data_IF_307127492941
#
_entry.id   IF_307127492941
#
_cell.length_a   1.000
_cell.length_b   1.000
_cell.length_c   1.000
_cell.angle_alpha   90.00
_cell.angle_beta   90.00
_cell.angle_gamma   90.00
#
_symmetry.space_group_name_H-M   'P 1'
#
loop_
_entity.id
_entity.type
_entity.pdbx_description
1 polymer ?
#
# COMPACT_ATOMS: atom_id res chain seq x y z
N UNK A 1 2.05 10.05 29.16
CA UNK A 1 2.00 10.75 27.66
C UNK A 1 0.54 10.49 26.69
N UNK A 2 -0.04 11.30 26.50
CA UNK A 2 -1.32 10.92 25.43
C UNK A 2 -0.22 10.99 24.37
N UNK A 3 -0.79 10.11 23.46
CA UNK A 3 -0.37 9.86 22.25
C UNK A 3 -0.81 11.13 20.85
N UNK A 4 0.07 11.44 20.33
CA UNK A 4 -0.66 12.68 19.63
C UNK A 4 -1.81 12.02 18.37
N UNK A 5 -3.01 12.15 18.91
CA UNK A 5 -3.84 11.88 17.21
C UNK A 5 -3.08 11.50 16.20
N UNK A 6 -2.48 12.23 15.85
CA UNK A 6 -1.50 12.39 14.36
C UNK A 6 -0.98 11.29 14.68
N UNK A 7 -0.11 10.67 15.63
CA UNK A 7 0.41 9.58 15.77
C UNK A 7 0.01 8.06 15.55
N UNK A 8 -1.38 8.18 15.85
CA UNK A 8 -2.42 7.24 15.85
C UNK A 8 -2.81 6.50 14.18
N UNK A 9 -3.14 7.98 13.54
CA UNK A 9 -3.52 7.60 12.23
C UNK A 9 -2.48 7.21 11.53
N UNK A 10 -1.08 7.84 11.25
CA UNK A 10 0.16 7.51 10.99
C UNK A 10 0.32 5.72 11.26
N UNK A 11 0.28 5.23 12.65
CA UNK A 11 0.30 4.08 12.52
C UNK A 11 -0.87 3.28 11.60
N UNK A 12 -2.33 3.56 11.86
CA UNK A 12 -3.07 3.04 11.13
C UNK A 12 -2.88 2.73 9.88
N UNK A 13 -2.51 4.25 8.73
CA UNK A 13 -2.03 4.15 7.88
C UNK A 13 -1.25 3.28 7.27
N UNK A 14 0.27 3.34 8.08
CA UNK A 14 1.36 1.95 8.21
C UNK A 14 0.74 1.29 7.96
N UNK A 15 -0.08 0.39 9.12
CA UNK A 15 -0.63 -0.73 9.13
C UNK A 15 -1.73 -0.80 7.79
N UNK A 16 -2.19 -0.21 7.10
CA UNK A 16 -2.77 -0.45 5.70
C UNK A 16 -2.45 -0.55 4.34
N UNK A 17 -1.06 -0.11 4.46
CA UNK A 17 -0.03 0.16 3.63
C UNK A 17 0.25 -0.89 3.70
N UNK A 18 1.29 -1.68 4.90
CA UNK A 18 1.48 -2.96 4.81
C UNK A 18 0.27 -4.39 4.27
N UNK A 19 -0.81 -4.37 4.79
CA UNK A 19 -1.63 -5.38 4.19
C UNK A 19 -1.78 -5.17 2.90
N UNK A 20 -2.07 -4.17 1.95
CA UNK A 20 -1.83 -3.95 0.59
C UNK A 20 -0.60 -4.02 -0.24
N UNK A 21 0.42 -4.08 0.29
CA UNK A 21 1.68 -4.67 0.17
C UNK A 21 1.55 -6.07 0.00
N UNK A 22 1.48 -6.72 0.85
CA UNK A 22 1.21 -7.96 1.56
C UNK A 22 0.45 -8.63 -0.06
N UNK A 23 -0.94 -8.34 0.26
CA UNK A 23 -1.56 -8.80 -0.83
C UNK A 23 -1.42 -8.73 -2.18
N UNK A 24 -0.75 -7.54 -2.68
CA UNK A 24 -0.52 -7.42 -3.81
C UNK A 24 1.25 -8.61 -4.20
N UNK A 25 1.96 -8.79 -3.70
CA UNK A 25 2.91 -9.53 -3.26
C UNK A 25 2.44 -11.40 -3.13
N UNK A 26 1.36 -11.60 -2.26
CA UNK A 26 0.65 -12.77 -2.35
C UNK A 26 0.17 -13.00 -4.10
N UNK A 27 -0.09 -12.21 -4.52
CA UNK A 27 -0.91 -12.09 -5.98
C UNK A 27 -0.04 -12.77 -7.03
N UNK A 28 1.17 -11.79 -6.93
CA UNK A 28 2.01 -11.90 -7.60
C UNK A 28 3.24 -13.13 -7.64
N UNK A 29 2.87 -13.76 -6.34
CA UNK A 29 4.23 -14.81 -5.71
C UNK A 29 3.32 -16.04 -6.32
N UNK A 30 2.51 -15.89 -5.69
CA UNK A 30 1.10 -17.15 -6.83
C UNK A 30 1.53 -17.19 -8.03
N UNK A 31 1.19 -16.44 -9.13
CA UNK A 31 1.61 -16.30 -10.55
C UNK A 31 2.92 -17.25 -10.77
N UNK A 32 4.09 -16.43 -10.16
CA UNK A 32 5.26 -17.18 -10.36
C UNK A 32 5.41 -18.90 -9.76
N UNK A 33 4.90 -19.04 -8.57
CA UNK A 33 4.94 -20.29 -7.95
C UNK A 33 4.67 -21.36 -8.93
N UNK A 34 3.11 -21.29 -9.53
CA UNK A 34 2.64 -22.00 -10.56
C UNK A 34 3.04 -21.65 -12.07
N UNK A 35 4.34 -20.70 -12.17
CA UNK A 35 4.98 -20.76 -13.08
C UNK A 35 4.04 -19.85 -14.49
N UNK A 36 3.25 -19.21 -13.90
CA UNK A 36 2.36 -18.85 -14.93
C UNK A 36 2.03 -17.04 -15.27
N UNK A 37 1.39 -16.55 -15.78
CA UNK A 37 1.14 -14.85 -15.72
C UNK A 37 -0.12 -15.13 -15.08
N UNK A 38 -0.23 -13.91 -14.16
CA UNK A 38 -1.54 -13.69 -13.64
C UNK A 38 -2.53 -13.65 -14.40
N UNK A 39 -3.82 -14.11 -14.19
CA UNK A 39 -5.21 -13.65 -15.18
C UNK A 39 -5.14 -12.24 -15.74
N UNK A 40 -5.64 -11.59 -16.40
CA UNK A 40 -6.69 -10.42 -16.51
C UNK A 40 -6.74 -9.44 -15.35
N UNK A 41 -8.08 -9.96 -14.56
CA UNK A 41 -8.55 -9.38 -13.55
C UNK A 41 -7.60 -9.88 -12.12
N UNK A 42 -6.38 -10.43 -12.02
CA UNK A 42 -5.44 -10.63 -11.72
C UNK A 42 -4.24 -9.17 -11.70
N UNK A 43 -4.06 -9.25 -12.68
CA UNK A 43 -3.34 -7.80 -13.04
C UNK A 43 -4.40 -6.51 -12.74
N UNK A 44 -5.92 -6.75 -13.43
CA UNK A 44 -6.50 -5.27 -13.21
C UNK A 44 -6.48 -5.18 -11.13
N UNK A 45 -6.36 -6.40 -10.62
CA UNK A 45 -6.66 -6.23 -9.27
C UNK A 45 -5.21 -5.73 -8.16
N UNK A 46 -4.10 -5.84 -9.08
CA UNK A 46 -2.60 -5.77 -8.79
C UNK A 46 -2.62 -4.19 -9.25
N UNK A 47 -3.04 -3.73 -10.29
CA UNK A 47 -2.85 -2.11 -10.70
C UNK A 47 -3.80 -1.36 -9.64
N UNK A 48 -4.56 -1.98 -9.44
CA UNK A 48 -6.04 -1.22 -8.18
C UNK A 48 -5.25 -1.14 -6.77
N UNK A 49 -4.04 -2.18 -6.57
CA UNK A 49 -3.46 -2.11 -5.23
C UNK A 49 -2.58 -1.38 -5.32
N UNK A 50 -1.87 -0.76 -6.65
CA UNK A 50 -0.77 -0.17 -6.85
C UNK A 50 -1.34 1.27 -6.15
N UNK A 51 -2.41 1.92 -6.91
CA UNK A 51 -2.92 3.12 -6.48
C UNK A 51 -3.55 3.00 -5.51
N UNK A 52 -4.08 2.52 -4.65
CA UNK A 52 -4.23 2.45 -3.18
C UNK A 52 -2.93 2.88 -2.78
N UNK A 53 -2.02 1.75 -2.29
CA UNK A 53 -0.77 2.11 -2.26
C UNK A 53 0.18 3.74 -2.47
N UNK A 54 0.06 3.62 -3.35
CA UNK A 54 0.34 5.43 -3.51
C UNK A 54 -0.41 6.51 -2.85
N UNK A 55 -1.33 6.43 -2.69
CA UNK A 55 -2.54 7.00 -2.17
C UNK A 55 -2.39 7.29 -0.48
N UNK A 56 -2.08 5.66 -0.11
CA UNK A 56 -2.01 6.06 1.52
C UNK A 56 -0.40 6.49 1.38
N UNK A 57 0.88 6.03 0.80
CA UNK A 57 2.31 6.39 0.90
C UNK A 57 2.10 8.36 0.47
N UNK A 58 0.90 8.65 -0.32
CA UNK A 58 0.90 10.23 -0.01
C UNK A 58 0.31 10.89 1.22
N UNK A 59 -0.53 9.94 1.64
CA UNK A 59 -0.97 10.92 3.19
C UNK A 59 -0.05 10.28 4.22
N UNK A 60 0.86 9.20 4.14
CA UNK A 60 1.74 9.63 5.57
C UNK A 60 2.72 10.16 5.24
N UNK A 61 3.27 10.45 3.49
CA UNK A 61 4.23 11.97 3.38
C UNK A 61 4.06 13.00 4.16
N UNK A 62 2.49 13.53 3.78
CA UNK A 62 1.82 14.75 4.17
C UNK A 62 1.57 14.56 5.80
N UNK A 63 0.98 13.97 6.23
CA UNK A 63 1.65 13.70 8.16
C UNK A 63 3.01 13.66 8.47
N UNK A 64 3.99 13.11 7.77
CA UNK A 64 5.77 13.73 7.93
C UNK A 64 5.95 15.04 7.69
N UNK A 65 5.11 16.04 7.16
CA UNK A 65 5.50 16.99 6.59
C UNK A 65 6.32 16.86 5.61
N UNK A 66 6.46 16.36 5.00
CA UNK A 66 7.23 16.03 3.35
C UNK A 66 5.99 16.55 2.39
N UNK A 67 6.27 17.83 2.06
CA UNK A 67 5.53 18.25 1.03
C UNK A 67 6.36 17.94 -0.10
N UNK A 68 5.73 17.13 -1.00
CA UNK A 68 6.59 17.21 -2.24
C UNK A 68 7.10 18.70 -3.00
N UNK A 69 8.19 19.24 -3.28
CA UNK A 69 8.24 20.51 -3.15
C UNK A 69 7.73 19.89 -4.97
N UNK A 70 6.82 21.34 -5.16
CA UNK A 70 6.27 21.47 -6.14
C UNK A 70 6.70 21.31 -7.83
#
# INVERSE_FOLDING_TARGET
>A
MPADPNDFMTLKLKTLRNRLLTEQRDLISIAAEINALPSDKTIQKIASLEVAIGAVESMLDEEAGERPAK
#
